data_IF_857837245592
#
_entry.id   IF_857837245592
#
_cell.length_a   1.000
_cell.length_b   1.000
_cell.length_c   1.000
_cell.angle_alpha   90.00
_cell.angle_beta   90.00
_cell.angle_gamma   90.00
#
_symmetry.space_group_name_H-M   'P 1'
#
loop_
_entity.id
_entity.type
_entity.pdbx_description
1 polymer ?
#
# COMPACT_ATOMS: atom_id res chain seq x y z
N UNK A 1 3.49 -26.28 -49.19
CA UNK A 1 2.23 -25.45 -48.50
C UNK A 1 2.85 -24.94 -47.36
N UNK A 2 2.77 -24.01 -47.02
CA UNK A 2 3.38 -23.56 -45.57
C UNK A 2 2.10 -22.76 -44.84
N UNK A 3 1.88 -23.32 -44.16
CA UNK A 3 1.08 -23.55 -43.03
C UNK A 3 1.57 -22.11 -42.10
N UNK A 4 1.30 -20.91 -42.13
CA UNK A 4 1.50 -19.53 -41.08
C UNK A 4 0.31 -19.79 -40.40
N UNK A 5 0.84 -20.29 -39.23
CA UNK A 5 -0.37 -20.03 -38.23
C UNK A 5 -0.15 -18.32 -37.81
N UNK A 6 -1.44 -18.03 -37.88
CA UNK A 6 -2.04 -16.38 -37.20
C UNK A 6 -1.19 -16.56 -36.29
N UNK A 7 -0.39 -15.31 -35.42
CA UNK A 7 0.08 -15.21 -34.55
C UNK A 7 -1.40 -14.32 -33.50
N UNK A 8 -2.11 -15.17 -32.79
CA UNK A 8 -2.86 -14.20 -32.31
C UNK A 8 -2.45 -13.10 -31.36
N UNK A 9 -3.47 -12.28 -32.18
CA UNK A 9 -2.72 -10.44 -31.55
C UNK A 9 -3.41 -10.65 -30.36
N UNK A 10 -2.76 -10.84 -28.82
CA UNK A 10 -3.62 -10.74 -27.54
C UNK A 10 -4.05 -9.18 -27.70
N UNK A 11 -5.13 -8.63 -27.79
CA UNK A 11 -5.63 -7.66 -28.00
C UNK A 11 -5.97 -7.16 -26.58
N UNK A 12 -5.54 -7.09 -25.65
CA UNK A 12 -5.84 -6.24 -24.26
C UNK A 12 -6.40 -5.27 -24.41
N UNK A 13 -7.58 -5.60 -23.84
CA UNK A 13 -8.61 -4.33 -23.87
C UNK A 13 -7.95 -2.94 -22.88
N UNK A 14 -8.10 -2.33 -24.01
CA UNK A 14 -7.73 -0.67 -23.17
C UNK A 14 -8.50 -0.14 -22.21
N UNK A 15 -8.55 1.17 -21.69
CA UNK A 15 -8.87 1.39 -20.39
C UNK A 15 -10.13 2.32 -21.77
N UNK A 16 -10.00 2.66 -22.50
CA UNK A 16 -10.76 3.11 -23.72
C UNK A 16 -12.31 2.25 -24.13
N UNK A 17 -11.99 0.63 -24.00
CA UNK A 17 -13.02 -0.10 -24.00
C UNK A 17 -13.99 0.06 -22.85
N UNK A 18 -14.17 0.69 -21.98
CA UNK A 18 -14.94 0.92 -20.78
C UNK A 18 -15.61 2.40 -20.93
N UNK A 19 -16.81 2.42 -20.21
CA UNK A 19 -17.81 3.43 -20.49
C UNK A 19 -17.19 4.65 -20.05
N UNK A 20 -17.61 5.58 -20.15
CA UNK A 20 -17.00 7.13 -19.70
C UNK A 20 -17.20 7.23 -18.75
N UNK A 21 -18.21 6.63 -17.59
CA UNK A 21 -18.39 6.65 -16.14
C UNK A 21 -17.27 6.11 -15.23
N UNK A 22 -16.17 5.27 -15.84
CA UNK A 22 -16.01 4.86 -14.73
C UNK A 22 -14.59 5.76 -13.95
N UNK A 23 -14.09 5.41 -12.99
CA UNK A 23 -13.24 6.49 -11.88
C UNK A 23 -12.42 5.71 -11.59
N UNK A 24 -11.21 6.35 -10.71
CA UNK A 24 -10.42 5.70 -10.20
C UNK A 24 -10.76 4.96 -9.14
N UNK A 25 -12.18 5.00 -8.14
CA UNK A 25 -12.55 4.11 -7.15
C UNK A 25 -12.99 2.51 -7.76
N UNK A 26 -13.36 2.60 -9.16
CA UNK A 26 -13.93 1.24 -9.38
C UNK A 26 -12.68 0.44 -10.05
N UNK A 27 -11.08 1.05 -9.20
CA UNK A 27 -10.22 0.40 -10.11
C UNK A 27 -10.11 -0.24 -8.23
N UNK A 28 -10.36 -2.19 -8.06
CA UNK A 28 -9.80 -2.47 -6.85
C UNK A 28 -8.27 -2.76 -6.91
N UNK A 29 -7.60 -2.11 -5.91
CA UNK A 29 -6.12 -2.05 -5.53
C UNK A 29 -5.67 -2.91 -4.80
N UNK A 30 -5.16 -4.19 -4.72
CA UNK A 30 -4.63 -4.82 -3.72
C UNK A 30 -4.14 -4.33 -2.66
N UNK A 31 -4.63 -4.86 -1.09
CA UNK A 31 -4.18 -4.68 0.05
C UNK A 31 -2.63 -5.45 0.41
N UNK A 32 -2.06 -4.21 0.93
CA UNK A 32 -0.71 -5.03 1.56
C UNK A 32 -1.48 -4.94 3.35
N UNK A 33 -0.89 -6.29 3.27
CA UNK A 33 -0.35 -6.75 4.88
C UNK A 33 0.52 -7.44 5.47
N UNK A 34 0.79 -6.58 7.09
CA UNK A 34 1.75 -7.23 8.05
C UNK A 34 1.06 -8.38 8.25
N UNK A 35 2.26 -9.45 8.22
CA UNK A 35 1.34 -11.46 8.70
C UNK A 35 1.54 -10.95 9.91
N UNK A 36 0.86 -11.24 10.74
CA UNK A 36 0.84 -11.38 12.27
C UNK A 36 0.55 -13.33 12.50
N UNK A 37 0.72 -13.21 13.90
CA UNK A 37 0.56 -14.45 14.88
C UNK A 37 -0.52 -15.03 13.93
N UNK A 38 -1.46 -14.58 14.21
CA UNK A 38 -3.19 -14.33 14.25
C UNK A 38 -3.49 -14.47 12.47
N UNK A 39 -3.03 -13.81 11.76
CA UNK A 39 -2.93 -14.11 10.44
C UNK A 39 -3.50 -15.05 9.70
N UNK A 40 -4.24 -15.34 9.16
CA UNK A 40 -4.81 -16.86 8.74
C UNK A 40 -3.67 -17.42 7.45
N UNK A 41 -2.63 -16.61 7.00
CA UNK A 41 -1.53 -17.05 6.20
C UNK A 41 -0.44 -17.16 6.97
N UNK A 42 -0.41 -17.02 8.33
CA UNK A 42 0.76 -17.43 9.66
C UNK A 42 0.93 -19.07 9.30
N UNK A 43 1.67 -19.70 8.88
CA UNK A 43 2.18 -21.08 9.28
C UNK A 43 3.24 -20.87 10.77
N UNK A 44 2.88 -22.00 11.40
CA UNK A 44 4.19 -21.71 12.20
C UNK A 44 5.62 -22.00 11.87
N UNK A 45 5.83 -22.94 10.79
CA UNK A 45 6.99 -23.22 10.42
C UNK A 45 7.32 -22.07 9.36
N UNK A 46 6.74 -20.82 9.59
CA UNK A 46 7.03 -20.10 8.19
C UNK A 46 5.92 -20.54 6.72
N UNK A 47 5.45 -21.27 6.82
CA UNK A 47 4.67 -21.41 5.36
C UNK A 47 2.89 -20.75 5.86
N UNK A 48 2.77 -20.54 4.86
CA UNK A 48 3.10 -19.58 3.70
C UNK A 48 3.96 -18.69 3.38
N UNK A 49 3.25 -17.65 5.16
CA UNK A 49 4.26 -16.74 4.80
C UNK A 49 5.11 -16.28 6.78
N UNK A 50 6.09 -16.25 7.06
CA UNK A 50 6.83 -15.97 8.14
C UNK A 50 6.21 -14.32 8.99
N UNK A 51 6.68 -14.81 10.10
CA UNK A 51 5.68 -13.52 10.60
C UNK A 51 6.12 -12.40 10.84
N UNK A 52 5.75 -11.39 10.31
CA UNK A 52 6.16 -10.27 10.28
C UNK A 52 6.31 -10.07 8.42
N UNK A 53 6.51 -10.87 7.86
CA UNK A 53 6.28 -10.60 6.00
C UNK A 53 5.13 -9.39 6.13
N UNK A 54 5.60 -8.73 4.87
CA UNK A 54 4.53 -8.14 3.90
C UNK A 54 3.97 -8.82 2.88
N UNK A 55 2.99 -8.66 2.33
CA UNK A 55 2.33 -9.48 2.01
C UNK A 55 1.21 -8.65 0.79
N UNK A 56 1.08 -8.94 -0.49
CA UNK A 56 0.30 -8.30 -1.33
C UNK A 56 -1.22 -9.28 -1.47
N UNK A 57 -1.93 -8.71 -1.24
CA UNK A 57 -3.90 -9.21 -1.16
C UNK A 57 -3.40 -11.23 -0.96
N UNK A 58 -2.82 -11.28 0.67
CA UNK A 58 -2.75 -12.21 0.97
C UNK A 58 -2.50 -13.46 0.24
N UNK A 59 -1.59 -13.31 -0.91
CA UNK A 59 -1.26 -14.43 -1.82
C UNK A 59 0.51 -14.36 -2.36
N UNK A 60 0.42 -13.28 -2.37
CA UNK A 60 2.10 -12.85 -2.74
C UNK A 60 2.46 -12.17 -1.55
N UNK A 61 4.01 -12.70 -1.61
CA UNK A 61 5.10 -12.36 -0.65
C UNK A 61 5.60 -11.03 -0.92
N UNK A 62 5.67 -9.96 -0.96
CA UNK A 62 6.00 -8.79 -1.14
C UNK A 62 7.34 -8.69 -0.77
N UNK A 63 7.64 -8.83 1.15
CA UNK A 63 9.12 -8.74 1.51
C UNK A 63 9.04 -9.47 2.50
N UNK A 64 10.07 -10.39 3.10
CA UNK A 64 10.47 -10.89 4.80
C UNK A 64 10.76 -10.11 5.65
N UNK A 65 10.49 -10.42 6.82
CA UNK A 65 10.50 -9.34 7.95
C UNK A 65 11.93 -8.89 7.64
N UNK A 66 11.95 -7.33 8.28
CA UNK A 66 12.99 -6.11 7.91
C UNK A 66 13.85 -6.29 6.66
N UNK A 67 13.51 -6.90 5.33
CA UNK A 67 13.52 -6.67 4.14
C UNK A 67 13.42 -5.64 3.77
N UNK A 68 13.80 -4.73 2.81
CA UNK A 68 12.97 -3.44 1.98
C UNK A 68 12.89 -3.72 0.86
N UNK A 69 11.70 -3.82 0.50
CA UNK A 69 11.39 -3.02 -1.24
C UNK A 69 11.54 -1.90 -1.28
N UNK A 70 11.39 -1.43 -2.54
CA UNK A 70 11.47 0.14 -2.90
C UNK A 70 10.08 -0.06 -3.47
N UNK A 71 9.48 1.51 -2.91
CA UNK A 71 8.52 1.83 -3.41
C UNK A 71 8.17 3.28 -3.86
N UNK A 72 7.53 3.75 -4.26
CA UNK A 72 7.08 5.53 -4.75
C UNK A 72 5.26 5.56 -4.01
N UNK A 73 5.43 6.79 -3.64
CA UNK A 73 4.07 6.85 -2.74
C UNK A 73 3.50 7.78 -4.02
N UNK A 74 2.06 7.11 -4.17
CA UNK A 74 1.13 7.73 -4.91
C UNK A 74 0.21 8.56 -4.38
N UNK A 75 -0.95 7.99 -3.42
CA UNK A 75 -1.71 8.82 -2.82
C UNK A 75 -1.28 8.67 -1.15
N UNK A 76 -1.85 9.19 -0.52
CA UNK A 76 -1.98 9.16 0.78
C UNK A 76 -3.10 9.89 1.50
N UNK A 77 -4.20 9.26 2.13
CA UNK A 77 -4.92 9.61 2.94
C UNK A 77 -5.23 10.01 4.06
N UNK A 78 -5.27 11.03 5.46
CA UNK A 78 -5.97 10.86 6.45
C UNK A 78 -7.24 10.93 6.92
N UNK A 79 -7.97 9.85 7.94
CA UNK A 79 -8.93 10.01 8.49
C UNK A 79 -9.17 9.36 10.00
N UNK A 80 -10.03 8.97 10.41
CA UNK A 80 -10.12 8.66 11.70
C UNK A 80 -10.90 7.63 11.83
N UNK A 81 -10.56 6.69 12.29
CA UNK A 81 -11.40 5.11 12.64
C UNK A 81 -11.50 5.15 14.01
N UNK A 82 -13.14 4.77 14.46
CA UNK A 82 -13.41 4.21 15.77
C UNK A 82 -12.69 3.05 16.44
N UNK A 83 -12.27 3.04 17.54
CA UNK A 83 -11.53 1.85 17.84
C UNK A 83 -12.58 1.24 18.83
N UNK A 84 -13.10 0.07 18.34
CA UNK A 84 -13.89 -0.67 18.84
C UNK A 84 -13.29 -2.19 19.16
N UNK A 85 -13.65 -2.57 20.46
CA UNK A 85 -13.02 -4.05 20.58
C UNK A 85 -13.03 -4.84 19.25
N UNK A 86 -12.04 -5.90 19.21
CA UNK A 86 -11.74 -6.96 18.19
C UNK A 86 -12.41 -8.27 17.84
N UNK A 87 -13.45 -8.52 19.07
CA UNK A 87 -14.64 -9.48 19.65
C UNK A 87 -15.78 -8.65 18.64
N UNK A 88 -16.01 -7.43 18.85
CA UNK A 88 -17.16 -7.00 18.52
C UNK A 88 -18.17 -6.88 16.97
N UNK A 89 -19.09 -7.27 17.11
CA UNK A 89 -20.12 -7.39 15.71
C UNK A 89 -20.05 -6.29 15.03
N UNK A 90 -19.77 -4.75 15.49
CA UNK A 90 -19.83 -3.58 15.30
C UNK A 90 -18.37 -3.19 13.93
N UNK A 91 -19.00 -2.95 12.91
CA UNK A 91 -18.25 -2.28 11.94
C UNK A 91 -18.05 -0.54 12.52
N UNK A 92 -16.81 -0.44 12.68
CA UNK A 92 -16.09 0.76 13.00
C UNK A 92 -16.30 1.96 12.26
N UNK A 93 -16.99 3.29 12.52
CA UNK A 93 -17.15 4.16 12.02
C UNK A 93 -15.90 4.94 11.26
N UNK A 94 -15.78 5.91 10.32
CA UNK A 94 -14.98 6.40 9.63
C UNK A 94 -14.98 7.80 9.28
N UNK A 95 -14.31 9.32 9.85
CA UNK A 95 -14.13 10.50 9.58
C UNK A 95 -13.20 10.73 8.80
N UNK A 96 -13.64 11.52 7.78
CA UNK A 96 -12.51 11.96 7.26
C UNK A 96 -12.02 13.21 7.48
N UNK A 97 -13.38 14.27 8.18
CA UNK A 97 -12.55 15.87 8.97
C UNK A 97 -13.00 15.80 10.36
N UNK A 98 -12.11 16.76 11.02
CA UNK A 98 -12.05 16.81 12.06
C UNK A 98 -13.60 16.96 12.85
N UNK A 99 -14.13 17.59 11.87
CA UNK A 99 -15.83 18.01 12.26
C UNK A 99 -16.34 16.50 12.45
N UNK A 100 -16.52 16.11 11.52
CA UNK A 100 -17.37 14.85 11.51
C UNK A 100 -16.73 14.18 12.10
N UNK A 101 -15.48 13.26 12.29
CA UNK A 101 -15.20 13.15 13.62
C UNK A 101 -15.86 13.20 15.50
N UNK A 102 -15.40 14.90 15.47
CA UNK A 102 -16.20 15.45 16.65
C UNK A 102 -17.56 15.18 16.44
N UNK A 103 -18.27 14.82 15.45
CA UNK A 103 -19.71 15.14 15.74
C UNK A 103 -20.17 13.19 16.31
N UNK A 104 -19.27 12.35 15.15
CA UNK A 104 -19.22 11.03 15.59
C UNK A 104 -18.67 10.79 17.11
N UNK A 105 -18.24 11.34 17.40
CA UNK A 105 -17.47 11.15 18.93
C UNK A 105 -18.85 11.36 19.64
N UNK A 106 -19.35 12.25 19.75
CA UNK A 106 -20.30 12.54 20.65
C UNK A 106 -21.85 11.02 20.32
N UNK A 107 -21.94 10.24 19.84
CA UNK A 107 -22.93 9.55 19.42
C UNK A 107 -21.92 8.10 19.60
N UNK A 108 -20.72 7.62 20.43
CA UNK A 108 -19.83 6.67 20.35
C UNK A 108 -19.32 6.52 21.50
N UNK A 109 -19.27 4.96 22.32
CA UNK A 109 -18.74 4.49 23.56
C UNK A 109 -17.53 4.52 22.86
N UNK A 110 -16.78 4.64 21.91
CA UNK A 110 -15.29 4.16 21.82
C UNK A 110 -14.66 5.74 21.17
N UNK A 111 -13.56 5.54 21.50
CA UNK A 111 -12.30 6.74 20.57
C UNK A 111 -12.19 6.43 19.51
N UNK A 112 -12.02 7.70 19.01
CA UNK A 112 -11.20 7.78 17.49
C UNK A 112 -10.17 7.65 17.33
N UNK A 113 -10.15 6.79 16.53
CA UNK A 113 -8.04 6.80 16.60
C UNK A 113 -7.40 7.35 15.11
N UNK A 114 -6.47 8.16 14.53
CA UNK A 114 -5.83 8.23 13.27
C UNK A 114 -5.41 7.03 12.98
N UNK A 115 -5.78 7.36 11.23
CA UNK A 115 -5.69 6.05 10.39
C UNK A 115 -5.39 6.79 9.28
N UNK A 116 -4.56 6.00 8.12
CA UNK A 116 -3.84 6.48 6.98
C UNK A 116 -4.39 5.05 5.77
N UNK A 117 -4.79 5.99 4.92
CA UNK A 117 -4.66 4.92 3.45
C UNK A 117 -3.98 5.11 2.86
N UNK A 118 -2.50 4.41 2.33
CA UNK A 118 -1.56 5.03 1.66
C UNK A 118 -1.44 3.77 -0.05
N UNK A 119 -1.68 4.46 -0.83
CA UNK A 119 -0.99 3.98 -2.03
C UNK A 119 0.31 3.86 -2.70
N UNK A 120 0.89 2.89 -2.75
CA UNK A 120 2.18 3.04 -2.84
C UNK A 120 2.11 1.74 -4.24
N UNK A 121 3.41 1.94 -5.30
CA UNK A 121 4.09 1.88 -6.16
C UNK A 121 5.06 1.04 -6.12
N UNK A 122 5.20 -0.39 -5.92
CA UNK A 122 5.96 -1.31 -6.11
C UNK A 122 7.38 -1.39 -6.97
N UNK A 123 8.46 -1.44 -6.70
CA UNK A 123 9.69 -1.86 -7.79
C UNK A 123 9.56 -3.44 -7.74
N UNK A 124 9.09 -4.08 -8.71
CA UNK A 124 9.92 -5.28 -8.66
C UNK A 124 10.96 -5.49 -9.72
N UNK A 125 11.24 -6.45 -9.47
CA UNK A 125 13.05 -6.88 -10.73
C UNK A 125 11.62 -7.56 -12.13
N UNK A 126 12.97 -7.81 -12.91
CA UNK A 126 12.78 -8.78 -14.14
C UNK A 126 11.57 -9.74 -14.10
N UNK A 127 11.01 -10.21 -12.94
CA UNK A 127 11.51 -11.71 -12.38
C UNK A 127 10.11 -12.16 -12.38
N UNK A 128 8.84 -11.33 -12.04
CA UNK A 128 7.39 -12.07 -12.04
C UNK A 128 6.68 -11.05 -12.40
N UNK A 129 6.11 -11.09 -13.68
CA UNK A 129 5.21 -10.40 -14.20
C UNK A 129 3.41 -10.76 -13.45
N UNK A 130 3.56 -11.87 -12.99
CA UNK A 130 2.05 -11.68 -12.04
C UNK A 130 2.14 -11.20 -11.21
N UNK A 131 3.07 -10.81 -10.02
CA UNK A 131 2.95 -10.06 -8.95
C UNK A 131 3.15 -8.62 -9.59
N UNK A 132 4.19 -8.49 -10.31
CA UNK A 132 4.61 -7.00 -10.57
C UNK A 132 4.00 -6.52 -11.73
N UNK A 133 2.68 -6.60 -12.49
CA UNK A 133 1.98 -6.68 -13.79
C UNK A 133 2.29 -5.48 -14.53
N UNK A 134 2.95 -4.21 -14.06
CA UNK A 134 3.07 -3.02 -14.52
C UNK A 134 4.12 -2.56 -15.38
N UNK A 135 4.58 -2.51 -16.50
CA UNK A 135 5.70 -2.08 -16.79
C UNK A 135 5.82 -0.48 -17.12
N UNK A 136 6.59 0.06 -16.86
CA UNK A 136 7.47 0.81 -16.48
C UNK A 136 8.57 1.40 -17.04
N UNK A 137 9.32 2.20 -18.23
CA UNK A 137 10.47 2.34 -18.33
C UNK A 137 10.86 0.18 -18.74
N UNK A 138 11.75 0.25 -18.05
CA UNK A 138 12.83 -1.32 -17.92
C UNK A 138 12.42 -2.25 -16.90
N UNK A 139 11.75 -1.54 -16.00
CA UNK A 139 11.17 -2.00 -14.73
C UNK A 139 9.73 -2.97 -14.73
N UNK A 140 9.44 -3.77 -13.85
CA UNK A 140 8.10 -4.24 -13.57
C UNK A 140 7.54 -3.19 -12.05
N UNK A 141 6.34 -2.87 -11.80
CA UNK A 141 5.86 -2.58 -11.10
C UNK A 141 4.44 -3.19 -10.23
N UNK A 142 3.95 -3.10 -8.68
CA UNK A 142 2.55 -3.21 -8.54
C UNK A 142 1.67 -2.21 -7.66
N UNK A 143 1.09 -1.80 -7.85
CA UNK A 143 0.18 -0.84 -7.21
C UNK A 143 -0.34 -1.80 -5.70
N UNK A 144 -0.17 -1.32 -4.87
CA UNK A 144 -0.95 -1.77 -3.73
C UNK A 144 -1.70 -0.63 -2.45
N UNK A 145 -2.12 -1.14 -1.50
CA UNK A 145 -3.16 -0.33 -0.30
C UNK A 145 -2.49 -0.81 0.61
N UNK A 146 -1.90 0.01 1.61
CA UNK A 146 -2.02 -0.06 3.18
C UNK A 146 -2.75 0.53 3.67
N UNK A 147 -3.28 0.29 5.01
CA UNK A 147 -4.13 0.75 6.27
C UNK A 147 -3.58 0.71 7.41
N UNK A 148 -3.05 2.24 7.57
CA UNK A 148 -2.13 2.04 8.88
C UNK A 148 -2.53 2.79 10.04
N UNK A 149 -2.99 2.31 11.27
CA UNK A 149 -3.13 2.93 12.53
C UNK A 149 -2.13 2.70 13.36
N UNK A 150 -1.95 3.88 14.94
CA UNK A 150 -0.74 3.62 16.05
C UNK A 150 0.51 3.42 15.45
N UNK A 151 0.69 2.67 15.99
CA UNK A 151 2.50 2.79 15.29
C UNK A 151 2.81 2.49 13.96
N UNK A 152 2.20 1.77 12.94
CA UNK A 152 1.89 1.75 11.79
C UNK A 152 1.57 3.31 11.11
N UNK A 153 0.99 4.06 11.54
CA UNK A 153 0.55 5.50 11.24
C UNK A 153 1.63 6.20 11.50
N UNK A 154 2.17 6.18 12.81
CA UNK A 154 3.55 6.83 13.45
C UNK A 154 5.26 6.62 11.89
N UNK A 155 5.02 5.17 11.50
CA UNK A 155 6.26 4.96 10.87
C UNK A 155 5.98 4.98 9.32
N UNK A 156 4.65 5.26 8.73
CA UNK A 156 4.62 5.25 7.42
C UNK A 156 3.92 6.51 7.38
N UNK A 157 2.78 7.61 7.42
CA UNK A 157 1.85 8.44 6.97
C UNK A 157 2.58 9.42 7.72
N UNK A 158 3.04 9.84 8.83
CA UNK A 158 3.55 11.01 9.78
C UNK A 158 4.88 11.39 9.09
N UNK A 159 5.92 9.95 8.36
CA UNK A 159 6.98 10.60 7.94
C UNK A 159 7.33 10.86 6.62
N UNK A 160 5.88 10.22 5.37
CA UNK A 160 5.75 10.85 4.23
C UNK A 160 5.26 12.59 4.71
N UNK A 161 3.92 12.55 5.30
CA UNK A 161 3.34 14.21 5.67
C UNK A 161 5.05 15.13 6.03
N UNK A 162 5.75 14.46 7.28
CA UNK A 162 6.93 14.92 7.66
C UNK A 162 7.76 15.76 6.54
N UNK A 163 8.16 14.92 5.63
CA UNK A 163 8.93 14.62 4.52
C UNK A 163 8.60 15.91 3.44
N UNK A 164 7.22 15.77 2.85
CA UNK A 164 6.39 16.38 2.14
C UNK A 164 6.41 18.23 2.69
N UNK A 165 6.40 17.87 4.02
CA UNK A 165 6.23 19.49 5.00
C UNK A 165 7.80 20.29 4.94
N UNK A 166 8.76 19.64 5.06
CA UNK A 166 10.45 20.15 4.64
C UNK A 166 10.52 19.92 3.67
N UNK A 167 9.94 19.65 2.89
CA UNK A 167 10.41 19.53 1.58
C UNK A 167 9.74 19.93 0.35
N UNK A 168 8.95 21.00 0.56
CA UNK A 168 7.61 21.41 -0.12
C UNK A 168 8.20 21.58 -1.74
N UNK A 169 9.13 21.39 -2.24
CA UNK A 169 9.88 21.60 -3.41
C UNK A 169 9.88 20.01 -4.36
N UNK A 170 9.91 19.02 -3.41
CA UNK A 170 10.19 17.66 -4.02
C UNK A 170 8.52 17.00 -3.51
N UNK A 171 8.43 16.74 -4.59
CA UNK A 171 7.17 15.97 -4.76
C UNK A 171 7.45 14.52 -4.18
N UNK A 172 6.93 13.49 -3.21
CA UNK A 172 7.42 12.53 -2.64
C UNK A 172 6.99 11.68 -3.99
N UNK A 173 6.94 11.10 -4.87
CA UNK A 173 7.27 10.62 -6.15
C UNK A 173 8.01 10.53 -6.89
N UNK A 174 9.00 11.88 -6.76
CA UNK A 174 10.18 12.10 -7.32
C UNK A 174 11.54 11.04 -6.23
N UNK A 175 10.71 10.89 -5.79
CA UNK A 175 12.36 10.00 -4.91
C UNK A 175 11.42 8.33 -4.30
N UNK A 176 12.24 7.72 -4.63
CA UNK A 176 12.39 6.41 -4.20
C UNK A 176 12.62 5.88 -2.89
N UNK A 177 12.03 5.45 -2.17
CA UNK A 177 11.37 4.81 -0.93
C UNK A 177 11.65 3.78 -0.36
N UNK A 178 12.21 3.16 1.11
CA UNK A 178 12.25 2.04 1.37
C UNK A 178 10.80 1.75 2.31
N UNK A 179 9.95 0.23 1.64
CA UNK A 179 9.17 -0.18 2.85
C UNK A 179 9.54 -1.80 3.19
N UNK A 180 9.59 -1.62 4.65
CA UNK A 180 9.30 -2.55 5.23
C UNK A 180 8.57 -2.80 6.15
N UNK A 181 8.43 -3.97 7.16
CA UNK A 181 8.11 -4.32 8.28
C UNK A 181 9.22 -4.50 9.52
N UNK A 182 8.97 -3.84 10.27
CA UNK A 182 9.85 -3.58 11.52
C UNK A 182 9.37 -4.23 13.12
N UNK A 183 10.20 -4.75 13.50
CA UNK A 183 9.79 -5.76 15.22
C UNK A 183 9.23 -3.87 15.83
N UNK A 184 8.73 -4.07 16.87
CA UNK A 184 8.33 -3.16 17.79
C UNK A 184 8.05 -4.41 18.66
N UNK A 185 8.56 -3.95 20.16
CA UNK A 185 8.47 -4.05 21.11
C UNK A 185 8.51 -3.11 22.19
N UNK A 186 7.25 -3.59 23.04
CA UNK A 186 6.74 -2.68 24.27
C UNK A 186 6.70 -3.79 25.59
N UNK A 187 7.78 -3.60 26.69
CA UNK A 187 7.18 -4.39 27.59
C UNK A 187 7.44 -5.37 27.09
N UNK A 188 6.49 -6.60 27.61
CA UNK A 188 6.23 -7.95 27.20
C UNK A 188 5.73 -8.45 25.48
N UNK A 189 5.29 -7.37 24.66
CA UNK A 189 4.27 -7.53 23.74
C UNK A 189 5.29 -6.74 22.44
N UNK A 190 5.23 -7.98 21.38
CA UNK A 190 5.78 -7.18 20.05
C UNK A 190 5.20 -7.64 18.90
N UNK A 191 5.09 -6.84 17.86
CA UNK A 191 4.71 -6.83 16.98
C UNK A 191 5.11 -6.38 15.59
N UNK A 192 5.37 -6.89 14.19
CA UNK A 192 5.79 -6.41 13.42
C UNK A 192 4.89 -4.86 12.75
N UNK A 193 5.38 -3.68 12.47
CA UNK A 193 4.60 -2.76 11.99
C UNK A 193 4.93 -2.45 10.51
N UNK A 194 4.74 -1.54 9.74
CA UNK A 194 4.99 -0.85 8.27
C UNK A 194 5.91 -0.06 8.63
N UNK A 195 6.89 0.32 7.92
CA UNK A 195 7.49 1.62 7.81
C UNK A 195 8.33 1.93 6.85
N UNK A 196 8.26 2.96 6.23
CA UNK A 196 8.30 4.19 5.16
C UNK A 196 9.70 4.70 5.52
N UNK A 197 10.77 4.58 4.59
CA UNK A 197 11.85 5.93 5.08
C UNK A 197 12.29 6.18 3.46
N UNK A 198 12.48 7.31 3.05
CA UNK A 198 13.45 8.12 2.13
C UNK A 198 14.70 7.35 1.99
N UNK A 199 14.41 6.42 0.38
CA UNK A 199 15.69 6.00 -0.36
C UNK A 199 17.07 7.67 -0.75
N UNK A 200 18.19 7.41 -1.03
CA UNK A 200 18.97 8.14 -1.31
C UNK A 200 18.40 8.19 -3.03
N UNK A 201 17.86 7.44 -3.71
CA UNK A 201 17.52 7.58 -5.15
C UNK A 201 16.39 8.33 -4.89
N UNK A 202 16.59 8.74 -6.14
CA UNK A 202 15.71 9.28 -7.42
C UNK A 202 14.89 8.25 -8.04
N UNK A 203 13.51 8.57 -8.29
CA UNK A 203 12.80 8.03 -9.39
C UNK A 203 12.80 8.02 -11.07
N UNK A 204 13.11 7.38 -11.22
CA UNK A 204 13.52 7.61 -12.95
C UNK A 204 12.87 8.62 -13.73
N UNK A 205 12.72 9.02 -15.04
CA UNK A 205 11.61 9.66 -15.09
C UNK A 205 10.48 8.92 -16.00
N UNK A 206 10.55 7.89 -15.94
CA UNK A 206 9.67 7.01 -16.73
C UNK A 206 8.36 6.80 -15.97
N UNK A 207 9.04 6.33 -14.43
CA UNK A 207 8.21 6.53 -13.04
C UNK A 207 7.71 7.67 -12.99
N UNK A 208 8.23 8.72 -12.66
CA UNK A 208 7.72 10.38 -12.49
C UNK A 208 6.44 10.95 -13.61
N UNK A 209 6.75 10.41 -14.77
CA UNK A 209 5.78 10.71 -16.10
C UNK A 209 4.35 9.50 -15.72
N UNK A 210 4.67 8.84 -14.81
CA UNK A 210 3.48 7.55 -14.95
C UNK A 210 2.92 8.16 -13.88
N UNK A 211 3.41 8.73 -12.67
CA UNK A 211 2.46 8.93 -11.46
C UNK A 211 1.96 10.23 -11.81
N UNK A 212 2.76 11.11 -12.27
CA UNK A 212 1.93 12.06 -12.65
C UNK A 212 0.63 11.70 -13.36
N UNK A 213 0.65 11.02 -14.50
CA UNK A 213 -0.61 10.76 -15.84
C UNK A 213 -1.37 10.03 -14.88
N UNK A 214 -1.33 9.37 -13.52
CA UNK A 214 -2.06 8.31 -12.70
C UNK A 214 -2.88 9.35 -11.48
N UNK A 215 -2.20 10.45 -11.47
CA UNK A 215 -3.01 11.37 -10.63
C UNK A 215 -3.77 12.37 -11.22
N UNK A 216 -3.77 12.28 -12.51
CA UNK A 216 -5.01 13.26 -12.98
C UNK A 216 -6.24 12.30 -13.36
#
# INVERSE_FOLDING_TARGET
MSNKLAKAENTALSVNAFSANIDSNDIDIPRINVVQKTSDIYGPDGEPAPYGSLVIDKTYILAKPEEDVRCIPLIASKAWREEIPFDSDEVPRIANSDEERKDLERDSDYKFIEFAEITLLFKGGHIDPEMFPLPIGKDYYAIGRINTAKDAYRQTFKRLYTFATFNPKTPLHTREWNFKSTLISRGKYSWYAPMLSVSSDDSSQDVVDFVEGFLV
#
